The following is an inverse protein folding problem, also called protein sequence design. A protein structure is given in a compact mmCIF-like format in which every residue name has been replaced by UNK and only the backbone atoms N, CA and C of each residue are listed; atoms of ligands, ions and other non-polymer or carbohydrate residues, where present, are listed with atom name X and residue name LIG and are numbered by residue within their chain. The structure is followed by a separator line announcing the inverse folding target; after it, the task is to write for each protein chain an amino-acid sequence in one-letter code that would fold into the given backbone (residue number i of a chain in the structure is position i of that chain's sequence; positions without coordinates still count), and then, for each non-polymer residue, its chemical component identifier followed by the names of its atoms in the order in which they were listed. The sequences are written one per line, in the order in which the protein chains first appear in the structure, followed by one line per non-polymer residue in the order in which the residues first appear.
data_IF_379183147623
#
_entry.id   IF_379183147623
#
_cell.length_a   1.000
_cell.length_b   1.000
_cell.length_c   1.000
_cell.angle_alpha   90.00
_cell.angle_beta   90.00
_cell.angle_gamma   90.00
#
_symmetry.space_group_name_H-M   'P 1'
#
loop_
_entity.id
_entity.type
_entity.pdbx_description
1 polymer ?
#
# COMPACT_ATOMS: atom_id res chain seq x y z
N UNK A 1 31.92 -8.19 91.87
CA UNK A 1 31.41 -7.94 89.97
C UNK A 1 32.16 -8.44 89.25
N UNK A 2 32.22 -9.77 88.88
CA UNK A 2 32.96 -10.48 88.25
C UNK A 2 33.35 -10.33 86.59
N UNK A 3 34.30 -10.16 86.16
CA UNK A 3 35.08 -9.66 84.90
C UNK A 3 34.15 -10.36 83.78
N UNK A 4 33.70 -11.45 84.08
CA UNK A 4 32.51 -12.46 82.74
C UNK A 4 30.99 -11.66 82.35
N UNK A 5 30.95 -10.52 83.67
CA UNK A 5 29.63 -9.73 83.40
C UNK A 5 29.73 -8.58 82.33
N UNK A 6 31.31 -8.32 82.63
CA UNK A 6 30.73 -7.19 81.25
C UNK A 6 30.72 -7.37 80.47
N UNK A 7 32.05 -8.80 79.85
CA UNK A 7 32.46 -9.21 78.54
C UNK A 7 31.06 -9.46 77.78
N UNK A 8 29.60 -10.16 78.63
CA UNK A 8 28.75 -10.59 78.30
C UNK A 8 27.64 -9.54 77.86
N UNK A 9 27.56 -8.28 78.59
CA UNK A 9 27.07 -6.89 78.08
C UNK A 9 27.27 -6.30 77.20
N UNK A 10 29.04 -6.60 76.86
CA UNK A 10 29.25 -5.65 75.59
C UNK A 10 28.94 -6.54 73.87
N UNK A 11 28.84 -7.95 74.64
CA UNK A 11 28.27 -8.66 73.01
C UNK A 11 27.21 -8.46 72.82
N UNK A 12 26.50 -8.35 73.85
CA UNK A 12 24.71 -7.93 73.72
C UNK A 12 24.60 -7.17 73.19
N UNK A 13 25.12 -5.93 73.24
CA UNK A 13 25.04 -4.62 72.71
C UNK A 13 25.69 -4.40 71.23
N UNK A 14 26.66 -5.23 71.15
CA UNK A 14 26.97 -5.47 69.48
C UNK A 14 26.39 -6.11 68.57
N UNK A 15 25.93 -7.19 69.29
CA UNK A 15 24.92 -8.26 68.21
C UNK A 15 23.27 -7.39 68.20
N UNK A 16 23.13 -6.62 69.33
CA UNK A 16 21.76 -5.79 68.75
C UNK A 16 22.23 -4.94 68.02
N UNK A 17 23.03 -3.75 67.77
CA UNK A 17 23.50 -2.75 67.15
C UNK A 17 23.48 -3.63 65.44
N UNK A 18 24.49 -4.81 65.12
CA UNK A 18 24.32 -5.59 64.09
C UNK A 18 23.00 -6.29 63.40
N UNK A 19 22.11 -6.45 63.89
CA UNK A 19 20.60 -6.90 64.07
C UNK A 19 19.88 -5.32 63.64
N UNK A 20 19.79 -4.02 64.33
CA UNK A 20 19.10 -3.48 63.35
C UNK A 20 19.88 -2.79 62.13
N UNK A 21 21.71 -2.41 61.95
CA UNK A 21 22.06 -2.41 60.79
C UNK A 21 21.42 -3.41 59.83
N UNK A 22 21.42 -4.65 59.87
CA UNK A 22 20.81 -5.66 59.10
C UNK A 22 19.50 -5.54 58.80
N UNK A 23 18.08 -5.01 59.64
CA UNK A 23 17.04 -5.05 59.55
C UNK A 23 16.77 -3.42 58.84
N UNK A 24 17.55 -2.65 58.60
CA UNK A 24 17.68 -0.98 58.23
C UNK A 24 17.59 -2.00 56.58
N UNK A 25 18.90 -2.37 56.79
CA UNK A 25 19.27 -3.06 54.90
C UNK A 25 18.25 -3.71 54.09
N UNK A 26 17.46 -4.73 55.32
CA UNK A 26 16.72 -5.62 54.75
C UNK A 26 15.24 -4.41 54.09
N UNK A 27 15.12 -3.65 55.14
CA UNK A 27 13.69 -2.82 54.66
C UNK A 27 14.26 -2.22 53.46
N UNK A 28 14.99 -1.33 53.22
CA UNK A 28 15.57 -0.17 51.86
C UNK A 28 15.43 -1.58 50.75
N UNK A 29 15.98 -2.81 50.94
CA UNK A 29 16.51 -3.67 49.74
C UNK A 29 14.46 -3.63 49.56
N UNK A 30 13.61 -4.30 49.99
CA UNK A 30 12.66 -4.94 50.04
C UNK A 30 11.69 -3.63 49.92
N UNK A 31 11.83 -1.81 50.04
CA UNK A 31 11.43 -0.77 49.50
C UNK A 31 11.59 -0.56 47.64
N UNK A 32 12.86 -0.71 47.50
CA UNK A 32 13.33 -1.03 46.16
C UNK A 32 13.10 -1.96 45.54
N UNK A 33 13.04 -3.34 45.71
CA UNK A 33 12.53 -4.46 45.33
C UNK A 33 10.58 -3.55 44.65
N UNK A 34 10.27 -3.62 45.96
CA UNK A 34 8.99 -3.09 45.77
C UNK A 34 8.53 -2.33 44.62
N UNK A 35 9.59 -1.09 44.62
CA UNK A 35 9.57 0.18 43.57
C UNK A 35 10.04 -0.48 41.80
N UNK A 36 11.01 -1.52 42.31
CA UNK A 36 11.50 -2.21 40.64
C UNK A 36 10.48 -2.98 40.21
N UNK A 37 9.62 -3.84 41.31
CA UNK A 37 8.66 -4.63 40.76
C UNK A 37 7.56 -4.02 40.03
N UNK A 38 7.12 -2.63 40.64
CA UNK A 38 5.92 -1.89 40.29
C UNK A 38 6.53 -1.21 38.55
N UNK A 39 7.73 -0.70 38.86
CA UNK A 39 8.03 -0.28 37.12
C UNK A 39 8.11 -1.40 36.41
N UNK A 40 9.06 -2.16 36.66
CA UNK A 40 8.75 -3.58 35.59
C UNK A 40 7.26 -3.79 34.86
N UNK A 41 6.09 -3.98 36.10
CA UNK A 41 4.76 -4.47 35.75
C UNK A 41 4.32 -3.11 34.58
N UNK A 42 4.90 -1.85 34.79
CA UNK A 42 4.12 -0.70 34.08
C UNK A 42 5.07 -0.87 32.86
N UNK A 43 6.03 -1.02 32.41
CA UNK A 43 6.90 -1.47 31.43
C UNK A 43 6.53 -2.31 30.64
N UNK A 44 5.87 -3.59 31.09
CA UNK A 44 5.43 -4.78 30.64
C UNK A 44 4.17 -4.27 29.76
N UNK A 45 2.91 -3.43 30.95
CA UNK A 45 2.25 -3.19 30.34
C UNK A 45 2.07 -2.47 28.95
N UNK A 46 2.47 -1.32 28.75
CA UNK A 46 3.33 -0.33 28.06
C UNK A 46 3.31 -1.29 26.94
N UNK A 47 4.69 -2.03 26.56
CA UNK A 47 4.88 -3.22 25.79
C UNK A 47 4.24 -4.29 25.54
N UNK A 48 2.76 -4.45 25.78
CA UNK A 48 1.76 -4.80 25.28
C UNK A 48 0.68 -4.16 24.45
N UNK A 49 0.94 -2.88 25.48
CA UNK A 49 -0.20 -1.92 24.24
C UNK A 49 0.62 -1.71 22.79
N UNK A 50 1.89 -1.80 22.98
CA UNK A 50 2.35 -1.09 21.77
C UNK A 50 2.34 -2.18 20.34
N UNK A 51 2.87 -3.28 21.54
CA UNK A 51 2.36 -4.66 20.34
C UNK A 51 1.08 -5.04 19.55
N UNK A 52 0.12 -5.01 20.55
CA UNK A 52 -1.27 -4.69 20.31
C UNK A 52 -1.64 -3.87 18.92
N UNK A 53 -1.48 -2.88 19.22
CA UNK A 53 -1.43 -1.72 17.88
C UNK A 53 -0.70 -1.89 16.97
N UNK A 54 0.85 -2.52 17.01
CA UNK A 54 1.39 -2.93 15.81
C UNK A 54 0.69 -3.63 15.06
N UNK A 55 0.25 -5.02 15.61
CA UNK A 55 -0.67 -6.36 15.15
C UNK A 55 -1.78 -5.73 14.64
N UNK A 56 -2.37 -5.07 15.24
CA UNK A 56 -3.61 -4.63 14.12
C UNK A 56 -3.17 -3.48 13.05
N UNK A 57 -2.58 -2.80 13.19
CA UNK A 57 -1.83 -2.47 12.44
C UNK A 57 -1.47 -2.79 10.81
N UNK A 58 -0.79 -3.71 11.35
CA UNK A 58 -0.11 -4.94 10.41
C UNK A 58 -1.31 -5.66 9.63
N UNK A 59 -2.45 -5.91 10.66
CA UNK A 59 -3.56 -6.76 10.39
C UNK A 59 -4.11 -5.56 9.07
N UNK A 60 -4.61 -4.38 9.39
CA UNK A 60 -5.16 -3.58 8.46
C UNK A 60 -4.48 -3.50 6.96
N UNK A 61 -2.98 -3.46 6.86
CA UNK A 61 -2.40 -2.73 6.00
C UNK A 61 -2.76 -4.80 4.87
N UNK A 62 -1.92 -5.84 5.25
CA UNK A 62 -2.65 -7.24 4.80
C UNK A 62 -3.85 -7.08 4.69
N UNK A 63 -5.12 -6.84 4.99
CA UNK A 63 -6.40 -7.04 4.51
C UNK A 63 -6.24 -5.75 3.70
N UNK A 64 -5.95 -4.50 3.15
CA UNK A 64 -5.95 -3.80 2.04
C UNK A 64 -5.18 -4.59 0.60
N UNK A 65 -4.09 -5.11 1.07
CA UNK A 65 -3.50 -5.93 0.26
C UNK A 65 -3.99 -6.96 -0.54
N UNK A 66 -5.10 -7.43 0.42
CA UNK A 66 -6.10 -8.75 -0.29
C UNK A 66 -6.65 -8.27 -0.65
N UNK A 67 -7.32 -6.85 -0.81
CA UNK A 67 -8.47 -6.62 -1.06
C UNK A 67 -8.09 -5.93 -2.37
N UNK A 68 -7.13 -5.45 -2.56
CA UNK A 68 -6.47 -4.66 -3.41
C UNK A 68 -6.03 -6.10 -4.67
N UNK A 69 -5.71 -6.94 -4.14
CA UNK A 69 -5.34 -8.20 -4.82
C UNK A 69 -6.87 -9.00 -6.03
N UNK A 70 -7.33 -9.18 -4.88
CA UNK A 70 -8.77 -9.60 -5.19
C UNK A 70 -9.56 -8.73 -6.45
N UNK A 71 -9.32 -7.16 -6.08
CA UNK A 71 -10.09 -6.36 -7.13
C UNK A 71 -9.60 -6.98 -8.57
N UNK A 72 -7.82 -6.93 -8.40
CA UNK A 72 -7.29 -7.11 -9.59
C UNK A 72 -7.67 -8.61 -10.03
N UNK A 73 -7.74 -9.34 -9.44
CA UNK A 73 -8.04 -10.64 -10.14
C UNK A 73 -9.59 -10.68 -10.82
N UNK A 74 -10.11 -9.72 -9.68
CA UNK A 74 -12.03 -9.72 -10.12
C UNK A 74 -11.90 -9.09 -11.95
N UNK A 75 -11.19 -7.71 -12.39
CA UNK A 75 -10.94 -6.83 -13.18
C UNK A 75 -10.34 -7.89 -14.14
N UNK A 76 -9.51 -8.38 -14.02
CA UNK A 76 -8.51 -9.39 -14.83
C UNK A 76 -9.77 -10.56 -15.62
N UNK A 77 -10.82 -11.14 -14.43
CA UNK A 77 -12.05 -12.18 -14.99
C UNK A 77 -12.75 -11.93 -15.83
N UNK A 78 -13.18 -10.24 -15.42
CA UNK A 78 -14.15 -9.26 -16.18
C UNK A 78 -13.90 -9.23 -17.51
N UNK A 79 -12.53 -8.52 -17.81
CA UNK A 79 -11.98 -8.24 -19.30
C UNK A 79 -11.59 -9.40 -19.82
N UNK A 80 -11.09 -10.80 -19.38
CA UNK A 80 -11.25 -11.78 -19.90
C UNK A 80 -12.71 -12.29 -20.22
N UNK A 81 -13.53 -12.26 -20.12
CA UNK A 81 -15.02 -12.60 -20.53
C UNK A 81 -15.40 -11.85 -21.58
N UNK A 82 -14.77 -10.28 -21.77
CA UNK A 82 -14.72 -9.72 -22.70
C UNK A 82 -13.71 -9.69 -24.60
N UNK A 83 -12.67 -11.11 -23.99
CA UNK A 83 -11.81 -11.13 -24.72
C UNK A 83 -10.77 -10.09 -24.56
N UNK A 84 -10.27 -9.54 -24.05
CA UNK A 84 -9.41 -8.74 -23.21
C UNK A 84 -8.41 -9.45 -22.43
N UNK A 85 -7.39 -9.27 -23.17
CA UNK A 85 -5.85 -10.32 -22.26
C UNK A 85 -5.29 -9.20 -21.49
N UNK A 86 -5.20 -9.22 -20.19
CA UNK A 86 -4.64 -8.04 -18.92
C UNK A 86 -3.47 -8.92 -18.46
N UNK A 87 -2.32 -8.34 -17.82
CA UNK A 87 -2.03 -8.84 -16.63
C UNK A 87 -1.94 -8.29 -15.80
N UNK A 88 -1.40 -8.61 -14.38
CA UNK A 88 -1.48 -8.45 -13.43
C UNK A 88 -0.50 -8.39 -12.12
N UNK A 89 0.21 -7.19 -11.87
CA UNK A 89 1.29 -7.16 -10.80
C UNK A 89 0.87 -7.35 -9.27
N UNK A 90 -0.01 -8.05 -8.84
CA UNK A 90 -0.47 -7.99 -7.32
C UNK A 90 0.47 -7.30 -6.48
N UNK A 91 1.84 -7.47 -6.08
CA UNK A 91 2.42 -6.96 -5.71
C UNK A 91 2.76 -4.96 -6.00
N UNK A 92 2.60 -4.98 -6.51
CA UNK A 92 2.57 -3.29 -6.63
C UNK A 92 1.19 -2.70 -7.36
N UNK A 93 0.43 -3.70 -7.19
CA UNK A 93 -1.32 -3.50 -7.46
C UNK A 93 -1.68 -2.52 -9.04
N UNK A 94 -1.06 -3.45 -10.07
CA UNK A 94 -0.94 -2.81 -11.24
C UNK A 94 -2.03 -3.84 -12.26
N UNK A 95 -2.71 -3.41 -13.06
CA UNK A 95 -3.45 -3.80 -13.87
C UNK A 95 -2.76 -3.41 -15.32
N UNK A 96 -2.36 -4.35 -16.13
CA UNK A 96 -1.38 -3.99 -17.10
C UNK A 96 -2.27 -4.61 -18.55
N UNK A 97 -1.92 -3.04 -19.02
CA UNK A 97 -3.02 -3.68 -20.88
C UNK A 97 -1.91 -3.51 -22.16
N UNK A 98 -1.21 -4.96 -21.58
CA UNK A 98 -0.64 -5.31 -22.76
C UNK A 98 -0.90 -4.23 -24.16
N UNK A 99 0.25 -4.33 -25.14
CA UNK A 99 -0.05 -4.49 -26.95
C UNK A 99 -1.26 -5.43 -27.65
N UNK A 100 -1.72 -6.37 -26.81
CA UNK A 100 -2.56 -7.54 -27.19
C UNK A 100 -3.91 -6.28 -26.08
N UNK A 101 -4.06 -6.18 -25.36
CA UNK A 101 -5.78 -5.17 -25.13
C UNK A 101 -5.44 -4.03 -25.79
N UNK A 102 -4.14 -2.92 -26.19
CA UNK A 102 -4.03 -1.75 -26.65
C UNK A 102 -2.96 -1.59 -27.08
N UNK A 103 -3.03 -1.23 -27.94
CA UNK A 103 -1.74 -0.63 -29.31
C UNK A 103 -1.87 0.26 -29.76
N UNK A 104 -0.40 1.55 -29.70
CA UNK A 104 -0.43 3.13 -30.09
C UNK A 104 1.06 2.37 -31.28
N UNK A 105 0.06 3.07 -32.06
CA UNK A 105 1.07 2.79 -33.47
C UNK A 105 2.38 3.57 -33.12
N UNK A 106 3.74 2.99 -33.74
CA UNK A 106 4.81 3.52 -33.72
C UNK A 106 4.89 4.83 -33.12
N UNK A 107 6.00 6.02 -32.31
CA UNK A 107 6.07 7.42 -32.89
C UNK A 107 4.68 8.17 -32.24
N UNK A 108 3.66 7.49 -32.09
CA UNK A 108 1.98 7.51 -31.69
C UNK A 108 1.76 7.78 -30.26
N UNK A 109 0.87 8.48 -30.10
CA UNK A 109 -0.34 8.76 -29.22
C UNK A 109 -1.20 8.53 -29.65
N UNK A 110 -1.88 8.08 -30.96
CA UNK A 110 -3.06 7.90 -31.53
C UNK A 110 -3.30 6.40 -31.64
N UNK A 111 -4.84 6.42 -31.31
CA UNK A 111 -5.09 4.93 -31.08
C UNK A 111 -5.98 4.22 -32.84
N UNK A 112 -6.07 3.35 -33.22
CA UNK A 112 -7.15 3.01 -34.21
C UNK A 112 -8.35 2.58 -33.28
N UNK A 113 -9.12 2.38 -34.21
CA UNK A 113 -10.41 1.78 -33.87
C UNK A 113 -10.68 1.28 -33.06
N UNK A 114 -10.18 -0.14 -33.15
CA UNK A 114 -10.02 -1.26 -32.36
C UNK A 114 -9.88 -1.41 -30.85
N UNK A 115 -8.59 -0.44 -31.40
CA UNK A 115 -7.83 0.21 -29.69
C UNK A 115 -8.66 0.94 -28.88
N UNK A 116 -9.04 1.98 -29.91
CA UNK A 116 -10.47 2.67 -29.22
C UNK A 116 -11.53 2.09 -28.34
N UNK A 117 -11.79 1.03 -29.07
CA UNK A 117 -12.87 -0.07 -28.34
C UNK A 117 -12.83 -0.45 -27.36
N UNK A 118 -11.73 -1.14 -27.91
CA UNK A 118 -11.21 -1.81 -26.44
C UNK A 118 -10.78 -0.89 -25.36
N UNK A 119 -10.70 0.22 -25.36
CA UNK A 119 -10.63 0.98 -24.17
C UNK A 119 -11.51 1.42 -23.67
N UNK A 120 -12.90 1.29 -24.76
CA UNK A 120 -14.15 1.62 -23.82
C UNK A 120 -14.58 0.56 -23.12
N UNK A 121 -14.81 -1.03 -23.76
CA UNK A 121 -15.02 -1.65 -22.98
C UNK A 121 -14.11 -1.84 -21.56
N UNK A 122 -12.65 -1.26 -21.67
CA UNK A 122 -12.06 -1.64 -20.25
C UNK A 122 -12.86 -0.84 -19.40
N UNK A 123 -13.07 0.32 -19.58
CA UNK A 123 -13.94 1.56 -19.17
C UNK A 123 -15.19 1.25 -18.80
N UNK A 124 -15.84 0.63 -19.50
CA UNK A 124 -17.11 0.01 -18.97
C UNK A 124 -16.87 -0.90 -17.87
N UNK A 125 -16.10 -2.04 -17.87
CA UNK A 125 -15.73 -2.78 -17.22
C UNK A 125 -15.52 -2.38 -15.72
N UNK A 126 -14.37 -1.27 -15.51
CA UNK A 126 -14.11 -0.63 -14.76
C UNK A 126 -15.24 0.41 -14.00
N UNK A 127 -16.55 0.59 -14.93
CA UNK A 127 -17.46 1.45 -14.62
C UNK A 127 -18.14 0.84 -14.02
N UNK A 128 -18.24 -0.69 -13.87
CA UNK A 128 -19.42 -1.70 -13.02
C UNK A 128 -18.69 -2.07 -11.95
N UNK A 129 -17.68 -1.92 -11.54
CA UNK A 129 -16.51 -2.50 -10.68
C UNK A 129 -15.91 -1.45 -9.47
N UNK A 130 -15.08 -0.33 -10.32
CA UNK A 130 -14.70 0.42 -9.16
C UNK A 130 -15.77 0.96 -8.18
N UNK A 131 -16.92 1.80 -8.64
CA UNK A 131 -17.45 2.29 -7.56
C UNK A 131 -17.82 1.28 -6.20
N UNK A 132 -17.81 0.05 -6.46
CA UNK A 132 -17.66 -0.58 -5.01
C UNK A 132 -16.52 -0.80 -4.45
N UNK A 133 -15.71 -0.06 -4.76
CA UNK A 133 -14.49 -0.06 -3.67
C UNK A 133 -13.99 1.53 -3.25
N UNK A 134 -14.89 2.02 -3.71
CA UNK A 134 -14.69 3.82 -2.86
C UNK A 134 -15.52 4.39 -1.65
N UNK A 135 -14.93 4.92 -1.49
CA UNK A 135 -15.77 5.53 0.05
C UNK A 135 -17.50 6.07 -0.18
N UNK A 136 -17.38 6.84 -1.48
CA UNK A 136 -18.54 6.65 -1.61
C UNK A 136 -18.97 6.32 -2.42
N UNK A 137 -19.85 5.19 -3.33
CA UNK A 137 -20.48 5.36 -4.43
C UNK A 137 -21.65 5.46 -4.92
N UNK A 138 -21.56 6.03 -6.07
CA UNK A 138 -22.76 6.87 -6.50
C UNK A 138 -23.93 6.08 -6.08
N UNK A 139 -25.22 6.67 -5.97
CA UNK A 139 -26.49 6.18 -5.26
C UNK A 139 -27.03 5.57 -6.62
N UNK A 140 -26.99 5.21 -7.34
CA UNK A 140 -27.37 4.04 -8.24
C UNK A 140 -26.88 2.78 -8.96
N UNK A 141 -25.82 2.68 -7.86
CA UNK A 141 -24.61 1.82 -8.48
C UNK A 141 -24.96 0.48 -7.40
N UNK A 142 -25.15 -0.82 -7.31
CA UNK A 142 -25.82 -1.82 -6.97
C UNK A 142 -24.15 -2.37 -6.81
N UNK A 143 -24.55 -2.51 -5.06
CA UNK A 143 -22.53 -3.00 -5.12
C UNK A 143 -22.95 -4.35 -4.16
N UNK A 144 -24.13 -4.63 -4.07
CA UNK A 144 -24.96 -6.20 -3.08
C UNK A 144 -24.24 -7.29 -3.27
N UNK A 145 -23.58 -7.77 -4.09
CA UNK A 145 -22.79 -8.79 -4.78
C UNK A 145 -21.31 -8.64 -4.60
N UNK A 146 -21.04 -7.52 -4.17
CA UNK A 146 -19.65 -7.16 -3.18
C UNK A 146 -19.58 -7.27 -2.12
N UNK A 147 -18.71 -8.47 -1.68
CA UNK A 147 -18.81 -8.85 0.10
C UNK A 147 -18.01 -7.87 0.69
N UNK A 148 -18.01 -7.84 1.80
CA UNK A 148 -17.45 -6.90 2.70
C UNK A 148 -16.52 -6.28 1.84
N UNK A 149 -15.66 -4.87 1.99
CA UNK A 149 -15.00 -4.71 1.47
C UNK A 149 -14.01 -3.80 2.21
N UNK A 150 -12.79 -4.43 2.65
CA UNK A 150 -12.61 -4.17 3.88
C UNK A 150 -11.71 -2.65 4.08
N UNK A 151 -11.05 -2.57 2.42
CA UNK A 151 -10.16 -1.62 1.88
C UNK A 151 -10.86 -0.66 0.75
N UNK A 152 -10.57 0.59 0.44
CA UNK A 152 -11.22 1.86 0.01
C UNK A 152 -10.50 2.27 -1.34
N UNK A 153 -10.22 2.56 -2.50
CA UNK A 153 -9.60 3.32 -3.53
C UNK A 153 -9.26 4.31 -3.37
N UNK A 154 -7.94 5.06 -2.88
CA UNK A 154 -7.36 6.46 -2.89
C UNK A 154 -7.20 6.64 -4.26
N UNK A 155 -6.42 6.39 -4.78
CA UNK A 155 -6.24 6.63 -6.26
C UNK A 155 -6.00 5.60 -7.44
N UNK A 156 -6.10 5.75 -8.67
CA UNK A 156 -5.87 5.30 -9.92
C UNK A 156 -5.04 6.26 -10.87
N UNK A 157 -3.77 5.49 -11.31
CA UNK A 157 -2.78 6.12 -12.06
C UNK A 157 -3.06 5.25 -13.20
N UNK A 158 -3.11 6.39 -14.47
CA UNK A 158 -3.21 5.49 -15.64
C UNK A 158 -1.57 6.07 -16.16
N UNK A 159 -0.95 4.44 -16.31
CA UNK A 159 0.92 4.92 -16.48
C UNK A 159 1.02 5.17 -17.53
N UNK A 160 1.55 5.39 -18.63
CA UNK A 160 2.30 5.11 -19.92
C UNK A 160 3.85 4.96 -20.06
N UNK A 161 4.14 3.62 -20.48
CA UNK A 161 5.45 3.18 -20.50
C UNK A 161 5.78 3.06 -22.13
N UNK A 162 7.40 3.34 -22.11
CA UNK A 162 7.73 2.76 -23.70
C UNK A 162 9.14 2.01 -23.69
N UNK A 163 9.54 1.87 -24.58
CA UNK A 163 10.79 0.68 -24.63
C UNK A 163 11.86 2.18 -24.82
N UNK A 164 12.77 1.78 -24.60
CA UNK A 164 14.18 2.26 -24.23
C UNK A 164 14.76 2.66 -25.55
N UNK A 165 13.80 2.52 -26.85
CA UNK A 165 14.23 3.26 -28.51
C UNK A 165 14.55 4.34 -27.91
N UNK A 166 15.63 5.16 -28.14
CA UNK A 166 15.15 7.11 -28.39
C UNK A 166 14.01 7.61 -29.27
N UNK A 167 13.51 8.51 -28.39
CA UNK A 167 11.98 9.22 -28.98
C UNK A 167 13.02 10.27 -29.64
N UNK A 168 12.94 10.81 -30.65
CA UNK A 168 13.04 12.55 -31.20
C UNK A 168 12.05 12.18 -32.58
N UNK A 169 11.24 13.26 -32.49
CA UNK A 169 10.02 13.35 -33.34
C UNK A 169 9.50 15.04 -33.49
N UNK A 170 8.97 15.93 -34.16
CA UNK A 170 8.29 16.95 -34.21
C UNK A 170 7.20 17.20 -33.41
N UNK A 171 6.59 16.11 -32.79
CA UNK A 171 5.53 15.67 -31.98
C UNK A 171 6.03 15.54 -30.51
N UNK A 172 7.29 14.77 -30.25
CA UNK A 172 7.28 14.22 -29.19
C UNK A 172 9.09 14.05 -28.76
N UNK A 173 9.49 15.09 -28.18
CA UNK A 173 11.16 15.69 -27.91
C UNK A 173 11.60 14.50 -27.20
N UNK A 174 10.89 13.39 -26.62
CA UNK A 174 11.90 12.37 -25.84
C UNK A 174 10.30 11.09 -25.35
N UNK A 175 10.89 9.96 -25.20
CA UNK A 175 10.10 8.94 -24.15
C UNK A 175 9.23 9.21 -23.11
N UNK A 176 9.50 10.31 -22.27
CA UNK A 176 8.70 10.55 -21.21
C UNK A 176 7.30 11.75 -21.88
N UNK A 177 7.43 12.53 -22.97
CA UNK A 177 6.29 13.28 -23.69
C UNK A 177 5.79 12.19 -24.45
N UNK A 178 6.22 11.00 -25.15
CA UNK A 178 5.03 10.17 -25.60
C UNK A 178 4.25 9.20 -24.50
N UNK A 179 5.33 9.01 -23.42
CA UNK A 179 4.87 7.76 -22.96
C UNK A 179 3.68 8.72 -21.82
N UNK A 180 3.74 10.07 -21.89
CA UNK A 180 2.65 10.56 -20.48
C UNK A 180 1.57 11.34 -21.81
N UNK A 181 1.93 11.67 -23.33
CA UNK A 181 0.43 11.74 -23.88
C UNK A 181 -0.30 10.05 -24.62
N UNK A 182 0.63 8.90 -24.36
CA UNK A 182 -0.50 7.93 -24.55
C UNK A 182 -1.28 7.62 -23.34
N UNK A 183 -1.04 8.26 -22.15
CA UNK A 183 -1.73 8.12 -20.76
C UNK A 183 -2.85 8.80 -20.64
N UNK A 184 -2.45 9.94 -21.49
CA UNK A 184 -3.47 11.44 -21.69
C UNK A 184 -4.39 10.55 -22.45
N UNK A 185 -4.43 10.19 -23.29
CA UNK A 185 -4.94 9.52 -24.72
C UNK A 185 -5.97 8.35 -24.19
N UNK A 186 -5.08 7.28 -23.57
CA UNK A 186 -6.19 6.23 -22.44
C UNK A 186 -7.00 6.61 -21.70
N UNK A 187 -6.62 7.82 -20.87
CA UNK A 187 -7.60 8.23 -20.03
C UNK A 187 -8.78 9.34 -20.54
N UNK A 188 -8.44 9.55 -21.54
CA UNK A 188 -9.52 10.35 -22.49
C UNK A 188 -10.62 9.38 -23.11
N UNK A 189 -10.36 8.14 -23.54
CA UNK A 189 -11.06 7.10 -23.86
C UNK A 189 -11.83 6.42 -22.79
N UNK A 190 -11.27 6.31 -21.50
CA UNK A 190 -11.66 5.17 -20.40
C UNK A 190 -12.56 6.07 -19.52
N UNK A 191 -12.57 7.47 -19.40
CA UNK A 191 -13.10 7.82 -18.13
C UNK A 191 -13.84 8.48 -19.01
N UNK A 192 -14.54 9.64 -19.83
CA UNK A 192 -14.97 10.80 -20.04
C UNK A 192 -16.99 10.32 -19.89
N UNK A 193 -17.32 8.99 -20.60
CA UNK A 193 -18.66 8.76 -20.87
C UNK A 193 -19.02 7.59 -19.69
N UNK A 194 -18.56 7.78 -18.41
CA UNK A 194 -18.69 6.90 -17.24
C UNK A 194 -18.71 7.34 -15.93
N UNK A 195 -19.25 6.97 -14.95
CA UNK A 195 -19.58 7.72 -13.54
C UNK A 195 -18.18 7.59 -13.05
N UNK A 196 -17.03 6.95 -13.81
CA UNK A 196 -15.66 6.85 -12.90
C UNK A 196 -15.11 8.48 -12.92
N UNK A 197 -15.36 9.56 -13.77
CA UNK A 197 -15.33 10.77 -14.08
C UNK A 197 -15.56 11.69 -12.47
N UNK A 198 -16.67 11.07 -11.74
CA UNK A 198 -17.40 11.84 -10.79
C UNK A 198 -16.71 11.04 -9.51
N UNK A 199 -16.35 10.32 -9.50
CA UNK A 199 -15.54 9.58 -8.26
C UNK A 199 -14.51 10.22 -7.41
N UNK A 200 -14.83 9.95 -6.29
CA UNK A 200 -13.89 10.76 -5.56
C UNK A 200 -12.86 10.15 -4.63
N UNK A 201 -12.38 10.35 -3.59
CA UNK A 201 -11.69 9.71 -2.92
C UNK A 201 -12.05 10.28 -1.10
N UNK A 202 -11.69 9.84 -0.02
CA UNK A 202 -11.93 10.04 1.24
C UNK A 202 -11.67 11.47 1.59
N UNK A 203 -11.11 12.16 0.49
CA UNK A 203 -10.40 13.56 1.21
C UNK A 203 -11.36 14.73 -0.02
N UNK A 204 -12.05 13.95 -0.68
CA UNK A 204 -12.66 14.75 -2.00
C UNK A 204 -12.53 15.29 -3.40
N UNK A 205 -10.97 13.97 -3.25
CA UNK A 205 -9.68 14.73 -5.02
C UNK A 205 -10.87 13.61 -5.48
N UNK A 206 -10.63 13.50 -7.37
CA UNK A 206 -10.81 12.91 -8.17
C UNK A 206 -9.66 11.99 -8.14
N UNK A 207 -10.43 10.14 -8.42
CA UNK A 207 -9.32 8.90 -7.77
C UNK A 207 -8.49 9.18 -8.98
N UNK A 208 -8.92 9.11 -10.49
CA UNK A 208 -8.05 9.23 -11.53
C UNK A 208 -6.90 10.24 -11.89
N UNK A 209 -5.77 10.11 -12.04
CA UNK A 209 -4.72 10.56 -12.51
C UNK A 209 -3.96 9.93 -13.86
N UNK A 210 -3.18 10.72 -14.50
CA UNK A 210 -1.82 10.00 -15.10
C UNK A 210 -0.87 10.56 -15.03
N UNK A 211 0.08 9.38 -15.55
CA UNK A 211 1.41 9.74 -15.38
C UNK A 211 2.55 9.05 -16.23
N UNK A 212 3.86 9.79 -16.76
CA UNK A 212 4.59 9.21 -18.12
C UNK A 212 5.62 8.62 -17.00
N UNK A 213 6.21 7.71 -17.55
CA UNK A 213 7.41 6.92 -17.23
C UNK A 213 8.74 6.56 -18.07
N UNK A 214 8.26 7.15 -19.45
CA UNK A 214 9.22 7.08 -20.74
C UNK A 214 9.72 5.69 -20.69
N UNK A 215 10.76 5.20 -20.69
CA UNK A 215 11.39 3.74 -21.03
C UNK A 215 12.11 3.84 -18.96
N UNK A 216 12.09 4.28 -18.04
CA UNK A 216 12.29 4.70 -16.96
C UNK A 216 11.70 3.50 -15.62
N UNK A 217 10.85 2.87 -16.14
CA UNK A 217 10.11 1.12 -15.50
C UNK A 217 10.00 0.15 -16.55
N UNK A 218 11.02 -0.10 -16.87
CA UNK A 218 10.68 -1.76 -17.83
C UNK A 218 10.25 -2.58 -16.89
N UNK A 219 10.00 -3.85 -17.42
CA UNK A 219 9.25 -5.43 -16.63
C UNK A 219 10.30 -5.80 -16.44
N UNK A 220 10.28 -6.93 -15.15
CA UNK A 220 11.00 -7.47 -14.92
C UNK A 220 11.21 -8.65 -16.02
N UNK A 221 13.27 -8.24 -15.97
CA UNK A 221 13.75 -9.21 -17.13
C UNK A 221 13.27 -8.65 -18.93
N UNK A 222 13.31 -7.20 -18.53
CA UNK A 222 12.81 -6.50 -19.95
C UNK A 222 14.27 -5.38 -20.31
N UNK A 223 14.94 -4.82 -19.27
CA UNK A 223 15.44 -3.94 -19.10
C UNK A 223 16.76 -4.17 -19.82
N UNK A 224 17.39 -3.49 -20.68
CA UNK A 224 18.07 -3.36 -21.87
C UNK A 224 19.38 -2.17 -21.84
N UNK A 225 20.77 -2.55 -21.80
CA UNK A 225 21.50 -1.59 -21.68
C UNK A 225 21.67 -0.70 -23.17
N UNK A 226 21.26 -1.42 -24.12
CA UNK A 226 21.17 -0.53 -25.82
C UNK A 226 19.74 -0.64 -25.76
N UNK A 227 19.31 0.28 -26.73
CA UNK A 227 18.55 0.80 -27.31
C UNK A 227 17.66 -0.85 -28.31
N UNK A 228 16.50 -1.07 -27.93
CA UNK A 228 15.97 -2.25 -27.84
C UNK A 228 13.79 -1.97 -27.93
N UNK A 229 13.59 -2.21 -29.54
CA UNK A 229 12.12 -2.40 -29.57
C UNK A 229 11.81 -3.46 -28.89
N UNK A 230 10.45 -3.30 -27.53
CA UNK A 230 10.18 -4.44 -26.58
C UNK A 230 8.94 -3.67 -26.50
N UNK A 231 7.50 -4.50 -27.05
CA UNK A 231 6.66 -5.04 -27.17
C UNK A 231 6.16 -4.80 -25.91
N UNK A 232 6.58 -5.08 -24.55
CA UNK A 232 6.57 -5.85 -23.53
C UNK A 232 6.15 -4.40 -22.51
N UNK A 233 7.07 -3.39 -22.66
CA UNK A 233 7.47 -2.53 -22.66
C UNK A 233 6.93 -1.35 -23.12
N UNK A 234 6.24 -1.08 -24.33
CA UNK A 234 5.10 0.08 -24.59
C UNK A 234 3.52 -0.74 -24.23
N UNK A 235 3.20 -0.63 -23.08
CA UNK A 235 2.02 -0.35 -22.34
C UNK A 235 1.45 0.66 -21.78
N UNK A 236 0.75 0.10 -20.98
CA UNK A 236 -0.19 1.62 -20.44
C UNK A 236 -0.53 0.07 -19.22
N UNK A 237 -0.50 0.76 -17.94
CA UNK A 237 -0.53 0.03 -16.42
C UNK A 237 -1.29 1.08 -15.72
N UNK A 238 -2.54 0.71 -15.11
CA UNK A 238 -3.54 1.59 -14.17
C UNK A 238 -2.98 0.78 -12.68
N UNK A 239 -2.91 1.61 -11.96
CA UNK A 239 -1.90 1.41 -10.71
C UNK A 239 -3.40 1.72 -9.72
N UNK A 240 -3.79 0.58 -8.76
CA UNK A 240 -4.70 1.03 -8.29
C UNK A 240 -3.86 0.94 -6.41
N UNK A 241 -3.78 2.41 -5.85
CA UNK A 241 -3.51 2.40 -4.40
C UNK A 241 -4.40 2.86 -3.44
N UNK A 242 -4.76 1.90 -2.85
CA UNK A 242 -5.73 2.07 -1.75
C UNK A 242 -5.41 2.95 -0.60
N UNK A 243 -6.77 3.34 0.23
CA UNK A 243 -6.25 4.11 1.16
C UNK A 243 -5.75 3.57 2.36
N UNK A 244 -4.69 4.70 3.17
CA UNK A 244 -4.05 3.87 4.01
C UNK A 244 -5.26 3.73 5.21
N UNK A 245 -4.98 2.73 6.53
CA UNK A 245 -5.94 2.56 7.64
C UNK A 245 -5.86 3.68 8.20
N UNK A 246 -7.28 4.25 8.93
CA UNK A 246 -7.17 5.27 10.11
C UNK A 246 -6.07 5.26 10.98
N UNK A 247 -4.98 5.27 11.93
CA UNK A 247 -4.56 4.60 12.78
C UNK A 247 -5.63 5.24 14.18
#
# INVERSE_FOLDING_TARGET
MSQHDLLEDEGAGYLISVSDMMSGLLFIFIITLVAFIINFQDAIQKQKKVTRTQTEIVKRFTNLDETRSDLLLLLKKKLENENIIVEIDSEHGVLRLTENAVQFKTASASLDEQNETNLKTIGSVLDAVIPCYVSNPPTHHNCESFEKINGKIDSIFVEGHTDNVPMNSSKYKDNWELSASRAITAYRVLIPNTVLNQIVNTNLQPIFSVSGYGEGRPVTGHSYSYPKADPTNRRIDLRFIMTPPSL
#
